data_IF_500202010703
#
_entry.id   IF_500202010703
#
_cell.length_a   1.000
_cell.length_b   1.000
_cell.length_c   1.000
_cell.angle_alpha   90.00
_cell.angle_beta   90.00
_cell.angle_gamma   90.00
#
_symmetry.space_group_name_H-M   'P 1'
#
loop_
_entity.id
_entity.type
_entity.pdbx_description
1 polymer ?
#
# COMPACT_ATOMS: atom_id res chain seq x y z
N UNK A 1 2.09 -14.85 -11.59
CA UNK A 1 3.19 -14.92 -10.56
C UNK A 1 3.67 -16.09 -10.04
N UNK A 2 2.83 -17.09 -9.25
CA UNK A 2 3.62 -18.25 -9.25
C UNK A 2 4.40 -19.11 -10.45
N UNK A 3 4.18 -19.09 -11.46
CA UNK A 3 4.70 -19.59 -12.28
C UNK A 3 5.86 -19.18 -12.65
N UNK A 4 6.27 -17.59 -12.64
CA UNK A 4 7.48 -17.20 -12.63
C UNK A 4 8.69 -17.76 -11.61
N UNK A 5 8.03 -17.75 -10.34
CA UNK A 5 8.81 -18.29 -9.42
C UNK A 5 9.19 -19.31 -9.58
N UNK A 6 8.35 -20.02 -10.44
CA UNK A 6 9.19 -21.42 -10.85
C UNK A 6 9.49 -21.68 -12.37
N UNK A 7 10.07 -20.44 -12.70
CA UNK A 7 10.83 -19.98 -14.21
C UNK A 7 9.85 -20.51 -15.23
N UNK A 8 8.65 -20.91 -15.10
CA UNK A 8 7.84 -21.10 -16.17
C UNK A 8 7.61 -19.14 -17.17
N UNK A 9 8.06 -18.84 -17.31
CA UNK A 9 8.60 -17.52 -18.11
C UNK A 9 7.72 -17.24 -19.62
N UNK A 10 7.06 -18.52 -19.93
CA UNK A 10 5.97 -18.28 -21.22
C UNK A 10 4.62 -17.16 -21.15
N UNK A 11 4.42 -16.95 -20.07
CA UNK A 11 3.44 -15.63 -19.86
C UNK A 11 4.50 -14.18 -19.96
N UNK A 12 5.21 -14.27 -20.05
CA UNK A 12 6.26 -13.14 -20.42
C UNK A 12 6.42 -12.77 -21.50
N UNK A 13 6.53 -14.32 -22.43
CA UNK A 13 6.52 -13.60 -23.91
C UNK A 13 5.49 -13.10 -24.34
N UNK A 14 4.31 -13.61 -23.86
CA UNK A 14 2.76 -12.95 -24.35
C UNK A 14 2.61 -11.44 -23.78
N UNK A 15 3.64 -10.91 -22.99
CA UNK A 15 2.66 -9.99 -21.86
C UNK A 15 3.65 -8.87 -22.39
N UNK A 16 4.72 -9.21 -22.86
CA UNK A 16 6.06 -8.36 -23.12
C UNK A 16 6.05 -7.54 -24.69
N UNK A 17 5.19 -7.80 -25.03
CA UNK A 17 5.28 -7.27 -26.57
C UNK A 17 4.46 -6.25 -26.64
N UNK A 18 3.48 -5.59 -25.06
CA UNK A 18 2.71 -4.50 -25.28
C UNK A 18 3.43 -3.67 -24.41
N UNK A 19 4.36 -3.89 -23.78
CA UNK A 19 5.47 -2.97 -23.31
C UNK A 19 6.61 -2.77 -23.68
N UNK A 20 7.14 -3.07 -24.53
CA UNK A 20 8.40 -3.12 -24.95
C UNK A 20 8.43 -3.58 -26.71
N UNK A 21 9.05 -2.59 -27.54
CA UNK A 21 9.18 -2.83 -29.33
C UNK A 21 9.88 -4.10 -29.40
N UNK A 22 11.15 -4.57 -28.42
CA UNK A 22 11.43 -5.64 -29.23
C UNK A 22 12.47 -6.29 -27.31
N UNK A 23 12.39 -7.56 -27.07
CA UNK A 23 12.64 -8.61 -26.63
C UNK A 23 14.18 -9.12 -26.25
N UNK A 24 14.45 -8.96 -27.84
CA UNK A 24 16.31 -9.69 -28.13
C UNK A 24 17.22 -9.13 -27.72
N UNK A 25 17.81 -9.60 -26.78
CA UNK A 25 19.17 -9.12 -26.59
C UNK A 25 19.10 -8.82 -24.87
N UNK A 26 17.67 -8.23 -24.39
CA UNK A 26 17.75 -7.99 -22.91
C UNK A 26 17.09 -9.31 -22.38
N UNK A 27 17.89 -8.43 -20.60
CA UNK A 27 17.77 -9.45 -19.49
C UNK A 27 16.23 -9.38 -18.92
N UNK A 28 15.72 -10.63 -18.46
CA UNK A 28 14.06 -9.92 -17.43
C UNK A 28 14.26 -9.03 -16.70
N UNK A 29 15.70 -8.46 -15.85
CA UNK A 29 15.39 -7.06 -15.45
C UNK A 29 15.45 -5.79 -16.29
N UNK A 30 16.46 -5.88 -17.60
CA UNK A 30 15.75 -4.75 -18.36
C UNK A 30 14.27 -4.99 -18.79
N UNK A 31 13.59 -6.00 -19.08
CA UNK A 31 12.26 -6.17 -19.19
C UNK A 31 11.21 -5.54 -18.71
N UNK A 32 11.66 -5.90 -17.25
CA UNK A 32 10.79 -5.42 -16.14
C UNK A 32 10.66 -3.71 -15.70
N UNK A 33 12.51 -3.62 -15.85
CA UNK A 33 12.95 -2.14 -15.82
C UNK A 33 11.94 -1.00 -16.71
N UNK A 34 11.93 -1.60 -18.11
CA UNK A 34 11.00 -0.67 -19.11
C UNK A 34 9.72 -0.78 -19.05
N UNK A 35 9.27 -1.98 -18.45
CA UNK A 35 7.63 -2.21 -18.18
C UNK A 35 7.52 -1.23 -16.93
N UNK A 36 7.74 -0.96 -15.80
CA UNK A 36 7.85 -0.38 -15.31
C UNK A 36 8.13 1.10 -15.58
N UNK A 37 9.08 1.34 -16.21
CA UNK A 37 9.28 2.97 -16.50
C UNK A 37 7.87 3.05 -17.67
N UNK A 38 7.13 2.69 -18.13
CA UNK A 38 6.41 2.79 -18.91
C UNK A 38 4.71 2.23 -18.19
N UNK A 39 4.79 1.69 -16.88
CA UNK A 39 3.40 1.88 -15.95
C UNK A 39 3.61 2.98 -14.94
N UNK A 40 4.69 3.56 -15.13
CA UNK A 40 4.94 4.81 -14.39
C UNK A 40 4.27 5.88 -14.81
N UNK A 41 4.61 5.94 -16.65
CA UNK A 41 3.93 6.65 -17.00
C UNK A 41 2.73 7.02 -17.31
N UNK A 42 2.31 5.34 -18.01
CA UNK A 42 0.91 5.46 -18.25
C UNK A 42 -0.14 4.23 -17.74
N UNK A 43 0.32 3.65 -16.89
CA UNK A 43 -0.47 3.18 -16.38
C UNK A 43 0.12 2.69 -14.98
N UNK A 44 -0.38 4.10 -14.13
CA UNK A 44 -0.19 3.93 -12.74
C UNK A 44 -1.16 2.42 -11.69
N UNK A 45 -0.94 1.68 -11.75
CA UNK A 45 -1.23 0.45 -10.60
C UNK A 45 -0.99 0.82 -9.62
N UNK A 46 -1.87 -0.30 -8.73
CA UNK A 46 -1.71 -0.42 -6.99
C UNK A 46 -0.09 -0.58 -6.67
N UNK A 47 0.62 -1.38 -7.25
CA UNK A 47 2.25 -1.64 -7.38
C UNK A 47 2.81 -0.57 -7.19
N UNK A 48 2.59 0.74 -7.91
CA UNK A 48 3.26 1.98 -8.19
C UNK A 48 3.42 2.67 -7.11
N UNK A 49 2.15 2.35 -6.47
CA UNK A 49 1.54 3.81 -5.01
C UNK A 49 2.38 2.53 -3.96
N UNK A 50 2.42 1.71 -3.82
CA UNK A 50 2.82 0.54 -3.15
C UNK A 50 4.71 0.82 -3.12
N UNK A 51 5.20 0.59 -4.23
CA UNK A 51 7.09 1.33 -4.75
C UNK A 51 7.31 2.58 -3.82
N UNK A 52 6.48 3.72 -4.62
CA UNK A 52 6.04 5.28 -4.00
C UNK A 52 6.15 4.98 -2.76
N UNK A 53 5.19 4.56 -1.77
CA UNK A 53 5.36 4.64 -0.22
C UNK A 53 6.39 4.23 0.03
N UNK A 54 6.78 2.72 -0.49
CA UNK A 54 8.13 2.15 0.28
C UNK A 54 9.29 3.11 0.03
N UNK A 55 9.21 3.77 -0.95
CA UNK A 55 10.76 4.14 -1.10
C UNK A 55 10.56 5.42 -0.21
N UNK A 56 9.36 6.46 -0.63
CA UNK A 56 9.62 7.83 0.03
C UNK A 56 9.28 7.61 1.75
N UNK A 57 9.37 6.54 1.89
CA UNK A 57 8.70 7.01 3.71
C UNK A 57 9.48 5.81 4.75
N UNK A 58 10.08 5.13 3.61
CA UNK A 58 10.88 4.00 4.11
C UNK A 58 12.49 4.51 4.16
N UNK A 59 13.04 3.89 2.45
CA UNK A 59 14.00 3.94 1.91
C UNK A 59 15.07 5.18 2.03
N UNK A 60 13.96 6.14 1.67
CA UNK A 60 14.99 7.48 1.46
C UNK A 60 15.03 8.29 2.59
N UNK A 61 13.94 7.69 3.94
CA UNK A 61 13.85 8.38 5.10
C UNK A 61 15.55 7.79 5.91
N UNK A 62 15.75 6.13 5.67
CA UNK A 62 16.88 5.59 5.78
C UNK A 62 16.69 5.26 7.64
N UNK A 63 15.03 5.08 7.51
CA UNK A 63 14.97 4.69 9.10
C UNK A 63 14.64 2.85 9.47
N UNK A 64 15.87 2.76 9.86
CA UNK A 64 16.13 1.35 10.60
C UNK A 64 14.89 1.04 11.17
N UNK A 65 14.07 1.67 12.07
CA UNK A 65 13.51 1.25 12.89
C UNK A 65 11.94 0.76 12.13
N UNK A 66 11.42 1.29 11.59
CA UNK A 66 10.58 1.07 10.49
C UNK A 66 10.25 -0.47 9.91
N UNK A 67 8.73 -1.38 10.06
CA UNK A 67 8.93 -2.01 9.13
C UNK A 67 7.78 -1.74 8.32
N UNK A 68 7.71 -1.76 7.09
CA UNK A 68 6.69 -2.13 6.38
C UNK A 68 5.70 -3.20 5.77
N UNK A 69 4.66 -3.86 6.15
CA UNK A 69 4.13 -4.92 5.85
C UNK A 69 3.24 -4.13 4.66
N UNK A 70 2.59 -4.93 3.78
CA UNK A 70 1.68 -5.11 3.07
C UNK A 70 0.55 -6.03 2.48
N UNK A 71 -0.70 -6.03 2.20
CA UNK A 71 -1.73 -6.79 2.22
C UNK A 71 -2.28 -7.52 3.20
N UNK A 72 -2.50 -6.35 4.73
CA UNK A 72 -2.43 -7.18 6.19
C UNK A 72 -3.81 -7.30 6.06
N UNK A 73 -4.47 -8.59 6.30
CA UNK A 73 -5.80 -8.55 6.85
C UNK A 73 -6.36 -7.71 8.10
N UNK A 74 -7.06 -6.97 8.37
CA UNK A 74 -7.81 -6.36 9.44
C UNK A 74 -9.60 -6.75 9.63
N UNK A 75 -10.03 -7.58 10.43
CA UNK A 75 -11.58 -7.16 10.38
C UNK A 75 -11.43 -8.17 8.75
N UNK A 76 -12.33 -7.67 8.28
CA UNK A 76 -12.52 -7.89 7.10
C UNK A 76 -12.73 -7.27 5.62
N UNK A 77 -11.51 -6.67 6.27
CA UNK A 77 -10.75 -5.46 5.17
C UNK A 77 -9.00 -6.44 5.43
N UNK A 78 -8.49 -5.53 4.26
CA UNK A 78 -7.13 -5.71 3.69
C UNK A 78 -5.98 -4.73 3.31
N UNK A 79 -5.50 -4.01 4.44
CA UNK A 79 -4.74 -3.13 4.06
C UNK A 79 -3.47 -3.29 3.17
N UNK A 80 -3.50 -2.14 2.40
CA UNK A 80 -2.27 -2.05 1.14
C UNK A 80 -1.55 -1.93 2.22
N UNK A 81 -0.53 -1.20 2.69
CA UNK A 81 0.32 -1.09 3.22
C UNK A 81 0.74 0.18 4.20
N UNK A 82 1.17 -0.93 5.45
CA UNK A 82 1.22 -0.57 6.68
C UNK A 82 2.58 -0.27 7.32
N UNK A 83 2.70 0.43 8.05
CA UNK A 83 3.85 1.25 7.92
C UNK A 83 4.19 1.36 9.57
N UNK A 84 4.91 0.75 10.35
CA UNK A 84 5.06 0.03 11.81
C UNK A 84 6.35 0.78 12.08
N UNK A 85 6.28 1.33 13.49
CA UNK A 85 7.55 1.92 14.45
C UNK A 85 6.92 2.24 15.58
N UNK A 86 7.60 3.56 16.02
CA UNK A 86 6.63 3.76 16.99
C UNK A 86 5.21 3.98 17.39
N UNK A 87 4.30 3.55 16.23
CA UNK A 87 2.88 3.55 16.10
C UNK A 87 2.83 3.35 14.58
N UNK A 88 1.71 2.58 14.16
CA UNK A 88 1.45 1.71 12.84
C UNK A 88 0.36 2.86 12.32
N UNK A 89 0.54 3.08 11.14
CA UNK A 89 -0.15 3.80 9.95
C UNK A 89 -0.54 2.54 9.06
N UNK A 90 -1.53 2.50 9.02
CA UNK A 90 -2.38 2.25 7.56
C UNK A 90 -2.30 2.83 6.95
N UNK A 91 -1.66 2.90 5.13
CA UNK A 91 -2.11 3.59 4.24
C UNK A 91 -2.72 2.93 3.18
N UNK A 92 -4.21 3.06 2.82
CA UNK A 92 -4.98 2.12 2.07
C UNK A 92 -4.49 3.35 0.37
N UNK A 93 -4.86 2.62 -0.64
CA UNK A 93 -4.24 3.26 -1.81
C UNK A 93 -5.23 3.24 -2.54
N UNK A 94 -6.09 4.13 -2.97
CA UNK A 94 -6.91 4.79 -4.37
C UNK A 94 -6.76 4.90 -5.78
N UNK A 95 -6.50 4.14 -6.62
CA UNK A 95 -5.69 4.65 -7.62
C UNK A 95 -6.77 5.19 -8.57
N UNK A 96 -6.47 5.66 -9.83
CA UNK A 96 -7.65 6.66 -10.93
C UNK A 96 -8.15 5.75 -11.42
N UNK A 97 -7.86 3.95 -11.78
CA UNK A 97 -8.95 2.91 -11.49
C UNK A 97 -10.30 2.16 -10.40
N UNK A 98 -9.70 2.67 -9.17
CA UNK A 98 -10.87 2.23 -8.38
C UNK A 98 -11.69 3.37 -8.14
N UNK A 99 -12.94 2.10 -7.63
CA UNK A 99 -14.26 2.25 -6.89
C UNK A 99 -13.86 3.48 -5.53
N UNK A 100 -14.83 4.08 -4.87
CA UNK A 100 -14.51 4.69 -3.84
C UNK A 100 -15.77 3.88 -2.52
N UNK A 101 -16.76 3.04 -3.36
CA UNK A 101 -17.63 2.43 -2.51
C UNK A 101 -17.24 1.99 -1.02
N UNK A 102 -16.22 0.89 -1.26
CA UNK A 102 -15.67 0.43 0.14
C UNK A 102 -15.02 1.05 0.89
N UNK A 103 -14.31 2.44 0.47
CA UNK A 103 -13.67 3.46 1.08
C UNK A 103 -14.23 2.87 2.65
N UNK A 104 -15.02 3.46 2.99
CA UNK A 104 -15.73 4.00 4.24
C UNK A 104 -15.46 2.79 5.35
N UNK A 105 -16.08 1.52 4.73
CA UNK A 105 -15.64 0.22 5.77
C UNK A 105 -14.21 -0.19 5.39
N UNK A 106 -13.57 -0.26 4.98
CA UNK A 106 -12.43 -0.21 4.87
C UNK A 106 -11.50 0.77 5.63
N UNK A 107 -11.87 1.87 6.03
CA UNK A 107 -10.98 2.39 7.10
C UNK A 107 -12.13 2.22 8.38
N UNK A 108 -13.15 2.46 8.74
CA UNK A 108 -13.44 1.43 9.86
C UNK A 108 -13.07 0.35 10.31
N UNK A 109 -12.79 -0.82 9.41
CA UNK A 109 -12.13 -1.66 10.12
C UNK A 109 -10.42 -1.60 10.26
N UNK A 110 -9.71 -0.92 9.54
CA UNK A 110 -8.09 -0.34 9.83
C UNK A 110 -8.40 0.16 11.49
N UNK A 111 -9.30 0.96 11.43
CA UNK A 111 -9.26 1.81 12.81
C UNK A 111 -9.72 0.81 14.13
N UNK A 112 -9.60 -0.67 13.72
CA UNK A 112 -9.80 -1.24 14.98
C UNK A 112 -8.80 -2.11 15.46
N UNK A 113 -7.45 -1.59 14.51
CA UNK A 113 -6.42 -2.31 14.91
C UNK A 113 -5.19 -1.10 14.95
N UNK A 114 -5.30 -0.16 13.83
CA UNK A 114 -4.59 0.73 14.06
C UNK A 114 -4.80 2.27 14.18
N UNK A 115 -4.04 2.82 15.04
CA UNK A 115 -4.78 4.27 15.61
C UNK A 115 -4.70 5.32 14.51
N UNK A 116 -3.98 5.27 13.31
CA UNK A 116 -3.74 5.95 11.74
C UNK A 116 -4.17 5.18 10.52
N UNK A 117 -4.96 6.30 10.07
CA UNK A 117 -4.94 6.04 8.55
C UNK A 117 -5.24 7.00 7.55
N UNK A 118 -4.33 6.63 6.59
CA UNK A 118 -4.30 7.47 5.36
C UNK A 118 -4.60 6.89 4.41
N UNK A 119 -5.29 7.63 3.50
CA UNK A 119 -5.72 7.80 2.08
C UNK A 119 -5.06 8.24 1.29
N UNK A 120 -4.44 7.46 0.48
CA UNK A 120 -3.22 7.82 -1.01
C UNK A 120 -4.40 8.12 -1.64
N UNK A 121 -4.22 8.74 -2.74
CA UNK A 121 -5.06 8.88 -3.55
C UNK A 121 -4.55 9.77 -4.90
N UNK A 122 -5.09 9.91 -6.32
CA UNK A 122 -4.67 10.74 -7.08
C UNK A 122 -5.32 11.81 -7.50
N UNK A 123 -5.22 13.16 -7.97
CA UNK A 123 -6.23 13.87 -7.83
C UNK A 123 -7.92 13.90 -8.68
N UNK A 124 -8.06 12.74 -9.46
CA UNK A 124 -9.25 12.28 -10.18
C UNK A 124 -9.84 12.03 -8.61
N UNK A 125 -9.46 11.63 -7.76
CA UNK A 125 -10.57 11.15 -6.43
C UNK A 125 -10.66 11.83 -4.88
N UNK A 126 -9.57 13.16 -5.22
CA UNK A 126 -9.39 13.57 -4.46
C UNK A 126 -10.24 14.54 -3.73
N UNK A 127 -11.16 14.99 -4.53
CA UNK A 127 -12.23 15.85 -4.16
C UNK A 127 -13.57 14.83 -3.13
N UNK A 128 -14.10 13.50 -3.74
CA UNK A 128 -14.53 12.45 -3.11
C UNK A 128 -14.12 11.87 -2.31
N UNK A 129 -12.75 11.79 -1.69
CA UNK A 129 -11.92 11.24 -0.66
C UNK A 129 -12.24 12.17 0.34
N UNK A 130 -11.82 13.72 0.18
CA UNK A 130 -11.96 14.60 0.76
C UNK A 130 -13.37 15.08 1.56
N UNK A 131 -14.21 14.80 0.94
CA UNK A 131 -15.58 14.45 1.19
C UNK A 131 -16.00 13.64 1.86
N UNK A 132 -15.88 12.03 1.50
CA UNK A 132 -16.36 11.30 1.89
C UNK A 132 -15.41 10.56 3.31
N UNK A 133 -14.56 10.97 4.16
CA UNK A 133 -13.43 10.22 4.65
C UNK A 133 -13.39 11.76 5.53
N UNK A 134 -13.82 10.96 7.38
CA UNK A 134 -13.76 11.85 8.41
C UNK A 134 -12.32 12.47 8.44
N UNK A 135 -12.56 13.75 9.54
CA UNK A 135 -11.37 14.60 9.26
C UNK A 135 -10.02 14.26 10.21
N UNK A 136 -10.01 13.07 10.75
CA UNK A 136 -9.25 12.53 11.27
C UNK A 136 -8.42 11.67 10.24
N UNK A 137 -9.02 11.12 9.21
CA UNK A 137 -8.67 10.66 8.57
C UNK A 137 -7.54 11.24 7.75
N UNK A 138 -5.79 10.84 7.18
CA UNK A 138 -5.00 11.64 6.61
C UNK A 138 -5.46 11.14 5.05
N UNK A 139 -4.94 12.30 3.91
CA UNK A 139 -5.18 11.82 2.61
C UNK A 139 -3.71 12.16 1.93
N UNK A 140 -3.26 11.97 1.33
CA UNK A 140 -2.16 12.13 0.29
C UNK A 140 -2.67 11.56 -0.92
N UNK A 141 -2.19 12.88 -1.64
CA UNK A 141 -2.75 12.90 -3.18
C UNK A 141 -0.60 12.76 -3.63
N UNK A 142 -0.62 11.13 -4.38
CA UNK A 142 0.37 10.82 -5.45
C UNK A 142 -0.02 11.48 -6.96
N UNK A 143 1.17 13.20 -6.78
CA UNK A 143 1.27 14.02 -7.89
C UNK A 143 1.11 13.46 -9.49
N UNK A 144 0.99 13.62 -10.51
CA UNK A 144 1.72 12.97 -11.56
C UNK A 144 3.16 13.10 -11.51
N UNK A 145 3.92 13.75 -10.94
CA UNK A 145 5.63 13.75 -10.88
C UNK A 145 6.03 12.58 -10.20
N UNK A 146 5.00 11.85 -9.05
CA UNK A 146 5.41 10.54 -8.38
C UNK A 146 6.01 11.92 -6.89
N UNK A 147 5.53 12.91 -6.50
CA UNK A 147 5.60 13.47 -5.12
C UNK A 147 4.48 13.15 -4.42
N UNK A 148 4.16 12.25 -3.05
CA UNK A 148 3.51 12.50 -1.89
C UNK A 148 3.61 13.75 -1.69
N UNK A 149 2.21 14.62 -1.87
CA UNK A 149 1.72 15.73 -1.30
C UNK A 149 0.43 15.35 0.05
N UNK A 150 0.80 15.46 0.94
CA UNK A 150 0.09 15.85 2.16
C UNK A 150 -0.99 17.09 1.83
N UNK A 151 -2.65 16.58 1.57
CA UNK A 151 -3.23 17.14 1.66
C UNK A 151 -4.40 17.57 3.00
N UNK A 152 -4.34 16.59 3.82
CA UNK A 152 -4.78 16.46 5.28
C UNK A 152 -4.00 15.52 6.16
N UNK A 153 -3.50 15.94 7.47
CA UNK A 153 -2.35 15.00 8.25
C UNK A 153 -3.45 13.90 8.78
N UNK A 154 -3.11 12.81 9.26
CA UNK A 154 -3.89 11.98 9.92
C UNK A 154 -3.60 12.10 11.29
N UNK A 155 -4.91 12.36 12.07
CA UNK A 155 -5.24 12.89 13.24
C UNK A 155 -4.98 10.84 13.88
N UNK A 156 -4.46 10.83 15.69
CA UNK A 156 -4.12 9.65 15.96
C UNK A 156 -5.80 9.64 16.55
N UNK A 157 -6.33 8.15 16.50
CA UNK A 157 -7.64 8.07 17.46
C UNK A 157 -7.41 6.68 18.27
N UNK A 158 -7.83 6.57 18.81
CA UNK A 158 -7.88 5.19 19.84
C UNK A 158 -9.29 4.62 19.81
N UNK A 159 -9.82 5.63 20.06
CA UNK A 159 -11.74 5.06 20.39
C UNK A 159 -12.15 3.67 19.82
N UNK A 160 -11.76 3.68 18.65
CA UNK A 160 -12.34 1.98 17.51
C UNK A 160 -11.28 0.97 18.09
N UNK A 161 -10.11 0.97 18.79
CA UNK A 161 -9.32 0.18 18.90
C UNK A 161 -10.34 -1.35 19.31
N UNK A 162 -10.02 -2.28 19.08
CA UNK A 162 -10.53 -3.77 19.63
C UNK A 162 -9.06 -4.66 19.77
N UNK A 163 -9.18 -5.58 20.74
CA UNK A 163 -8.12 -6.01 21.14
C UNK A 163 -8.44 -7.59 20.58
N UNK A 164 -9.00 -8.37 20.08
CA UNK A 164 -9.68 -9.11 19.30
C UNK A 164 -9.04 -9.13 17.82
N UNK A 165 -9.35 -7.49 17.50
CA UNK A 165 -8.59 -7.06 15.89
C UNK A 165 -7.23 -6.83 16.02
N UNK A 166 -6.67 -6.89 16.78
CA UNK A 166 -5.25 -6.01 17.32
C UNK A 166 -4.37 -7.57 17.06
N UNK A 167 -4.86 -8.63 18.22
CA UNK A 167 -3.94 -9.72 18.49
C UNK A 167 -4.57 -10.82 17.21
N UNK A 168 -5.30 -10.66 16.40
CA UNK A 168 -5.73 -12.12 15.00
C UNK A 168 -4.73 -10.68 14.00
N UNK A 169 -3.61 -9.95 14.16
CA UNK A 169 -2.78 -9.30 13.16
C UNK A 169 -1.62 -9.94 13.75
N UNK A 170 -1.15 -10.58 14.67
CA UNK A 170 0.16 -11.22 15.19
C UNK A 170 0.23 -12.33 14.88
N UNK A 171 1.57 -12.63 14.66
CA UNK A 171 1.80 -13.62 14.10
C UNK A 171 1.73 -14.79 15.43
N UNK A 172 2.15 -15.99 15.39
CA UNK A 172 1.92 -16.94 16.21
C UNK A 172 2.72 -16.86 17.01
N UNK A 173 4.22 -16.47 16.78
CA UNK A 173 5.33 -16.49 17.64
C UNK A 173 5.14 -15.40 18.24
N UNK A 174 4.82 -14.17 17.82
CA UNK A 174 4.33 -12.75 18.24
C UNK A 174 3.61 -12.78 19.41
N UNK A 175 2.54 -13.54 19.31
CA UNK A 175 1.33 -13.55 20.46
C UNK A 175 2.19 -14.52 21.45
N UNK A 176 2.63 -15.88 21.01
CA UNK A 176 3.52 -16.94 22.25
C UNK A 176 4.60 -15.84 22.90
N UNK A 177 4.91 -14.60 22.60
CA UNK A 177 6.26 -14.21 23.14
C UNK A 177 5.65 -13.28 24.25
N UNK A 178 4.11 -13.11 23.74
CA UNK A 178 3.78 -11.77 24.62
C UNK A 178 3.40 -12.33 25.59
N UNK A 179 2.50 -13.44 25.41
CA UNK A 179 1.88 -14.56 27.27
C UNK A 179 3.16 -14.74 27.74
N UNK A 180 4.17 -15.49 27.47
CA UNK A 180 5.44 -15.66 27.94
C UNK A 180 5.75 -14.38 28.84
N UNK A 181 5.59 -13.33 28.61
CA UNK A 181 5.91 -11.79 29.75
C UNK A 181 5.19 -11.55 30.61
N UNK A 182 4.37 -12.72 30.41
CA UNK A 182 3.06 -12.38 31.41
C UNK A 182 3.04 -13.53 32.49
#
# INVERSE_FOLDING_TARGET
MRSLAAGDTGFLDHVLPMFVDSAAGQTYADLLDHTYAYARKNYRFEYYYKNVLLEKLLLQKRKSHLTALTELPIGEAKADFVLIGRTGTVYEIKTGYDNLDRLSSQIMNYYMAFSKVVVVTCRKHLDAVLSSTPEFVGIIELTPRGALRTIRPAVKRTEDLKDDAMIRILRREEYEDILRKF
#
